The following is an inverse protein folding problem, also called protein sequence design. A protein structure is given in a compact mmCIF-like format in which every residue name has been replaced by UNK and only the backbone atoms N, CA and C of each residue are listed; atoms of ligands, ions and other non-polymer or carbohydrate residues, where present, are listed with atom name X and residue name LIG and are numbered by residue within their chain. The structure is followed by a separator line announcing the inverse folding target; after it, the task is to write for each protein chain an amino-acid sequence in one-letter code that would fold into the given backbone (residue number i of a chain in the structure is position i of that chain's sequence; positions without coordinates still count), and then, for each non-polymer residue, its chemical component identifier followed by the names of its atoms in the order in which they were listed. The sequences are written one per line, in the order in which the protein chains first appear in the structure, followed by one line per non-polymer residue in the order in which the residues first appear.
data_IF_595674634933
#
_entry.id   IF_595674634933
#
_cell.length_a   1.000
_cell.length_b   1.000
_cell.length_c   1.000
_cell.angle_alpha   90.00
_cell.angle_beta   90.00
_cell.angle_gamma   90.00
#
_symmetry.space_group_name_H-M   'P 1'
#
loop_
_entity.id
_entity.type
_entity.pdbx_description
1 polymer ?
#
# COMPACT_ATOMS: atom_id res chain seq x y z
N UNK A 1 -2.57 5.01 -20.62
CA UNK A 1 -4.05 5.45 -20.88
C UNK A 1 -3.57 7.22 -20.72
N UNK A 2 -4.40 7.88 -21.06
CA UNK A 2 -4.49 9.16 -20.66
C UNK A 2 -5.81 9.40 -20.12
N UNK A 3 -6.35 10.04 -19.26
CA UNK A 3 -7.62 10.06 -18.50
C UNK A 3 -8.30 11.70 -18.89
N UNK A 4 -9.49 11.29 -19.23
CA UNK A 4 -10.25 12.39 -19.19
C UNK A 4 -10.80 13.34 -18.01
N UNK A 5 -11.98 13.92 -18.12
CA UNK A 5 -12.30 14.23 -16.89
C UNK A 5 -13.80 13.39 -16.42
N UNK A 6 -14.48 12.86 -17.82
CA UNK A 6 -15.28 11.40 -17.36
C UNK A 6 -14.67 10.62 -16.38
N UNK A 7 -13.23 10.36 -16.73
CA UNK A 7 -12.49 9.28 -15.69
C UNK A 7 -12.25 9.71 -14.85
N UNK A 8 -11.93 10.92 -14.26
CA UNK A 8 -11.27 11.72 -13.48
C UNK A 8 -12.71 11.00 -12.17
N UNK A 9 -14.00 11.65 -12.62
CA UNK A 9 -15.06 11.50 -12.32
C UNK A 9 -15.67 10.18 -11.22
N UNK A 10 -15.32 9.33 -12.64
CA UNK A 10 -15.53 8.14 -11.92
C UNK A 10 -14.73 7.18 -10.91
N UNK A 11 -13.31 7.77 -10.99
CA UNK A 11 -12.37 7.33 -10.25
C UNK A 11 -12.44 7.67 -8.57
N UNK A 12 -13.28 9.04 -8.81
CA UNK A 12 -13.83 9.86 -7.67
C UNK A 12 -14.84 9.45 -6.88
N UNK A 13 -15.81 8.94 -7.50
CA UNK A 13 -16.84 8.05 -6.98
C UNK A 13 -16.30 6.74 -6.62
N UNK A 14 -15.60 5.90 -7.30
CA UNK A 14 -14.92 4.97 -6.77
C UNK A 14 -13.74 4.58 -5.36
N UNK A 15 -13.21 6.14 -5.28
CA UNK A 15 -12.60 6.34 -4.05
C UNK A 15 -13.01 6.90 -3.18
N UNK A 16 -14.63 7.22 -3.05
CA UNK A 16 -15.63 7.23 -2.13
C UNK A 16 -15.94 6.42 -1.44
N UNK A 17 -16.67 5.36 -2.81
CA UNK A 17 -17.23 4.23 -2.57
C UNK A 17 -17.14 3.18 -2.82
N UNK A 18 -16.39 2.05 -3.19
CA UNK A 18 -16.37 1.23 -4.23
C UNK A 18 -17.40 0.17 -4.60
N UNK A 19 -18.71 0.46 -3.40
CA UNK A 19 -20.07 -0.36 -3.56
C UNK A 19 -20.83 0.32 -4.85
N UNK A 20 -20.44 1.65 -4.79
CA UNK A 20 -21.63 1.68 -5.76
C UNK A 20 -21.97 1.55 -7.21
N UNK A 21 -22.47 0.99 -7.31
CA UNK A 21 -23.38 0.73 -8.43
C UNK A 21 -22.83 1.34 -10.08
N UNK A 22 -22.68 0.69 -10.82
CA UNK A 22 -22.30 1.91 -12.50
C UNK A 22 -23.57 2.39 -12.25
N UNK A 23 -24.79 1.77 -12.34
CA UNK A 23 -26.39 3.11 -12.25
C UNK A 23 -25.48 4.09 -11.58
N UNK A 24 -25.63 3.91 -10.54
CA UNK A 24 -25.33 5.44 -9.03
C UNK A 24 -23.76 6.37 -10.11
N UNK A 25 -23.01 5.77 -10.03
CA UNK A 25 -21.84 6.12 -10.68
C UNK A 25 -22.07 7.18 -11.79
N UNK A 26 -23.28 6.35 -12.96
CA UNK A 26 -23.26 7.15 -14.23
C UNK A 26 -24.57 8.27 -13.63
N UNK A 27 -25.24 7.93 -12.45
CA UNK A 27 -26.52 9.24 -12.26
C UNK A 27 -25.47 10.39 -11.53
N UNK A 28 -24.52 9.78 -10.75
CA UNK A 28 -23.29 10.89 -10.24
C UNK A 28 -22.69 11.84 -11.26
N UNK A 29 -22.19 11.31 -12.28
CA UNK A 29 -21.16 11.52 -13.35
C UNK A 29 -21.81 12.14 -14.65
N UNK A 30 -22.63 12.30 -14.55
CA UNK A 30 -23.91 12.88 -15.57
C UNK A 30 -24.14 11.82 -17.11
N UNK A 31 -23.50 10.35 -17.23
CA UNK A 31 -23.30 9.39 -17.98
C UNK A 31 -23.76 7.91 -18.53
N UNK A 32 -24.16 7.42 -19.47
CA UNK A 32 -24.64 6.58 -19.70
C UNK A 32 -23.87 5.63 -18.75
N UNK A 33 -24.98 4.12 -17.88
CA UNK A 33 -23.99 3.17 -17.71
C UNK A 33 -23.57 2.52 -18.32
N UNK A 34 -23.28 2.36 -19.32
CA UNK A 34 -22.54 1.48 -20.82
C UNK A 34 -21.17 2.71 -20.67
N UNK A 35 -21.13 3.88 -20.67
CA UNK A 35 -19.94 4.34 -20.56
C UNK A 35 -19.21 4.16 -19.02
N UNK A 36 -19.99 4.23 -18.24
CA UNK A 36 -19.14 3.67 -16.75
C UNK A 36 -18.84 2.17 -16.63
N UNK A 37 -19.24 1.68 -17.50
CA UNK A 37 -18.80 0.35 -17.64
C UNK A 37 -17.22 0.19 -18.39
N UNK A 38 -18.10 0.99 -19.84
CA UNK A 38 -16.11 0.47 -20.41
C UNK A 38 -15.26 1.33 -20.10
N UNK A 39 -15.54 2.16 -19.21
CA UNK A 39 -14.47 3.51 -19.22
C UNK A 39 -13.71 2.70 -17.87
N UNK A 40 -14.39 1.89 -17.03
CA UNK A 40 -13.92 0.99 -15.83
C UNK A 40 -13.00 0.26 -16.31
N UNK A 41 -13.79 -0.71 -17.10
CA UNK A 41 -12.74 -1.61 -18.19
C UNK A 41 -11.55 -1.10 -18.36
N UNK A 42 -11.78 -0.11 -19.27
CA UNK A 42 -10.35 0.12 -19.97
C UNK A 42 -9.52 0.59 -18.55
N UNK A 43 -9.73 1.24 -17.50
CA UNK A 43 -8.59 1.96 -16.42
C UNK A 43 -8.54 0.34 -15.83
N UNK A 44 -8.88 -1.13 -15.59
CA UNK A 44 -8.56 -2.07 -15.36
C UNK A 44 -7.69 -2.83 -16.06
N UNK A 45 -8.00 -3.30 -17.53
CA UNK A 45 -7.08 -3.37 -18.76
C UNK A 45 -6.27 -2.66 -18.93
N UNK A 46 -5.89 -1.46 -18.03
CA UNK A 46 -4.96 -0.41 -18.19
C UNK A 46 -4.05 -0.68 -16.71
N UNK A 47 -4.17 -1.29 -16.12
CA UNK A 47 -3.64 -1.52 -14.62
C UNK A 47 -3.80 -0.24 -13.84
N UNK A 48 -4.64 0.81 -13.82
CA UNK A 48 -5.02 2.02 -13.15
C UNK A 48 -5.30 1.78 -11.90
N UNK A 49 -6.74 0.94 -12.22
CA UNK A 49 -7.57 0.45 -11.32
C UNK A 49 -6.93 -0.69 -10.90
N UNK A 50 -6.23 -1.29 -9.70
CA UNK A 50 -5.26 -2.66 -9.54
C UNK A 50 -6.04 -3.65 -8.97
N UNK A 51 -6.72 -3.20 -8.54
CA UNK A 51 -8.22 -3.94 -7.84
C UNK A 51 -9.22 -3.15 -6.61
N UNK A 52 -10.12 -3.83 -6.24
CA UNK A 52 -11.09 -3.11 -4.76
C UNK A 52 -10.82 -3.96 -3.67
N UNK A 53 -10.60 -2.92 -2.60
CA UNK A 53 -10.55 -3.60 -1.07
C UNK A 53 -11.37 -3.10 -0.13
N UNK A 54 -11.53 -3.46 0.49
CA UNK A 54 -12.18 -2.80 2.04
C UNK A 54 -10.91 -2.33 2.93
N UNK A 55 -11.22 -1.41 3.03
CA UNK A 55 -10.24 -0.50 4.20
C UNK A 55 -10.36 -0.74 5.78
N UNK A 56 -9.61 -0.76 6.15
CA UNK A 56 -9.82 -1.77 7.49
C UNK A 56 -8.65 -1.30 8.80
N UNK A 57 -9.48 -0.93 10.09
CA UNK A 57 -8.86 -0.30 11.30
C UNK A 57 -8.11 -1.63 11.51
N UNK A 58 -6.66 -1.48 11.34
CA UNK A 58 -5.88 -2.72 11.82
C UNK A 58 -5.92 -2.42 13.56
N UNK A 59 -6.01 -0.98 13.68
CA UNK A 59 -5.99 -1.28 15.61
C UNK A 59 -7.32 -1.85 15.66
N UNK A 60 -8.32 -1.79 15.56
CA UNK A 60 -9.60 -2.90 16.16
C UNK A 60 -9.24 -3.83 15.61
N UNK A 61 -8.32 -4.83 14.40
CA UNK A 61 -8.04 -6.12 14.56
C UNK A 61 -7.16 -6.90 15.01
N UNK A 62 -6.49 -6.10 15.80
CA UNK A 62 -5.62 -6.11 17.00
C UNK A 62 -4.21 -5.55 16.61
N UNK A 63 -4.19 -4.99 15.76
CA UNK A 63 -2.60 -4.26 14.95
C UNK A 63 -2.00 -3.36 15.95
N UNK A 64 -1.55 -3.42 17.04
CA UNK A 64 -1.47 -2.65 18.10
C UNK A 64 -0.04 -1.53 17.78
N UNK A 65 0.96 -2.51 17.15
CA UNK A 65 2.36 -2.09 16.71
C UNK A 65 2.39 -1.38 14.73
N UNK A 66 2.52 -0.33 14.79
CA UNK A 66 2.85 0.15 13.61
C UNK A 66 4.82 0.62 13.33
N UNK A 67 5.21 -0.02 12.87
CA UNK A 67 6.72 0.49 12.83
C UNK A 67 7.11 1.15 11.35
N UNK A 68 8.37 2.09 11.34
CA UNK A 68 8.90 2.20 10.00
C UNK A 68 10.50 1.44 10.37
N UNK A 69 10.89 0.74 9.41
CA UNK A 69 11.96 0.14 9.58
C UNK A 69 12.76 0.53 7.84
N UNK A 70 14.46 1.13 8.65
CA UNK A 70 15.07 1.20 7.24
C UNK A 70 16.06 0.49 7.52
N UNK A 71 16.29 0.03 6.42
CA UNK A 71 17.80 -1.13 6.38
C UNK A 71 18.41 0.03 5.64
N UNK A 72 20.01 -0.52 5.82
CA UNK A 72 21.10 -0.87 4.51
C UNK A 72 21.57 -2.52 4.18
N UNK A 73 21.76 -2.46 3.13
CA UNK A 73 22.20 -3.46 2.28
C UNK A 73 23.48 -3.51 1.53
N UNK A 74 24.14 -4.77 1.83
CA UNK A 74 25.24 -4.43 0.73
C UNK A 74 25.14 -3.91 -0.84
N UNK A 75 26.36 -4.08 -1.19
CA UNK A 75 25.64 -3.37 -2.64
C UNK A 75 25.55 -4.13 -3.77
N UNK A 76 24.83 -4.20 -4.78
CA UNK A 76 24.49 -5.14 -5.47
C UNK A 76 23.29 -6.00 -4.98
N UNK A 77 22.85 -6.03 -4.08
CA UNK A 77 21.94 -7.14 -3.21
C UNK A 77 20.22 -6.28 -2.58
N UNK A 78 19.91 -5.29 -2.74
CA UNK A 78 18.57 -4.23 -2.16
C UNK A 78 17.62 -5.09 -3.24
N UNK A 79 17.41 -5.29 -4.43
CA UNK A 79 16.66 -5.64 -5.07
C UNK A 79 15.83 -7.10 -4.52
N UNK A 80 17.61 -8.28 -4.25
CA UNK A 80 17.01 -9.34 -3.57
C UNK A 80 16.41 -9.29 -2.33
N UNK A 81 16.97 -8.59 -1.60
CA UNK A 81 16.90 -8.41 0.02
C UNK A 81 14.56 -8.01 0.21
N UNK A 82 15.08 -6.78 -1.10
CA UNK A 82 13.57 -6.29 -0.55
C UNK A 82 12.19 -6.89 -1.24
N UNK A 83 12.57 -7.69 -2.14
CA UNK A 83 11.60 -9.28 -2.55
C UNK A 83 11.08 -10.36 -1.40
N UNK A 84 12.38 -10.48 -0.61
CA UNK A 84 12.10 -11.59 0.17
C UNK A 84 11.23 -11.01 1.49
N UNK A 85 11.96 -9.27 1.99
CA UNK A 85 10.75 -8.77 2.73
C UNK A 85 9.51 -8.90 2.63
N UNK A 86 9.31 -8.41 1.33
CA UNK A 86 8.05 -8.53 0.85
C UNK A 86 6.76 -9.54 1.23
N UNK A 87 7.73 -10.57 0.99
CA UNK A 87 6.85 -11.77 1.42
C UNK A 87 6.09 -11.76 2.66
N UNK A 88 6.82 -11.09 3.66
CA UNK A 88 6.61 -11.21 5.12
C UNK A 88 4.68 -10.35 5.13
N UNK A 89 3.73 -11.44 5.50
CA UNK A 89 2.38 -10.52 6.30
C UNK A 89 2.02 -9.78 6.69
N UNK A 90 3.04 -9.16 7.38
CA UNK A 90 2.96 -8.13 8.28
C UNK A 90 3.18 -7.11 7.67
N UNK A 91 4.05 -6.62 6.50
CA UNK A 91 4.50 -6.14 5.82
C UNK A 91 4.06 -5.13 4.56
N UNK A 92 3.46 -3.85 5.03
CA UNK A 92 2.37 -3.11 4.23
C UNK A 92 3.26 -2.51 2.99
N UNK A 93 4.46 -2.05 3.43
CA UNK A 93 4.97 -1.01 2.05
C UNK A 93 7.14 -1.37 2.51
N UNK A 94 7.44 -1.92 1.08
CA UNK A 94 8.65 -1.95 0.94
C UNK A 94 9.30 -0.85 -0.03
N UNK A 95 9.23 0.44 0.22
CA UNK A 95 10.51 1.52 -0.96
C UNK A 95 11.89 1.56 -0.63
N UNK A 96 12.43 1.63 -1.98
CA UNK A 96 13.74 1.90 -2.20
C UNK A 96 13.77 3.54 -2.41
N UNK A 97 14.39 3.66 -1.76
CA UNK A 97 14.62 5.19 -1.15
C UNK A 97 16.04 5.78 -1.53
N UNK A 98 16.05 7.03 -1.58
CA UNK A 98 17.62 7.90 -1.57
C UNK A 98 18.00 8.39 -0.43
N UNK A 99 19.23 8.46 0.01
CA UNK A 99 19.48 9.15 1.44
C UNK A 99 20.68 8.16 1.91
N UNK A 100 20.41 8.18 2.84
CA UNK A 100 21.11 7.45 4.37
C UNK A 100 21.40 6.17 4.63
N UNK A 101 19.76 5.32 4.02
CA UNK A 101 19.53 3.95 3.81
C UNK A 101 18.97 3.99 2.64
N UNK A 102 19.07 2.46 2.65
CA UNK A 102 18.81 1.60 1.12
C UNK A 102 17.58 1.92 1.02
N UNK A 103 16.11 1.55 1.84
CA UNK A 103 14.88 0.92 1.92
C UNK A 103 14.77 1.18 3.23
N UNK A 104 13.13 1.80 2.73
CA UNK A 104 12.19 1.53 3.91
C UNK A 104 10.98 0.54 3.87
N UNK A 105 10.52 0.33 5.18
CA UNK A 105 9.92 -0.93 5.44
C UNK A 105 8.72 -0.24 5.86
N UNK A 106 7.39 -0.39 5.93
CA UNK A 106 6.48 -0.30 7.08
C UNK A 106 5.43 -1.72 7.04
N UNK A 107 5.39 -1.53 8.42
CA UNK A 107 4.99 -2.89 9.27
C UNK A 107 4.30 -3.16 9.84
N UNK A 108 3.18 -3.85 10.20
CA UNK A 108 1.88 -3.95 11.59
C UNK A 108 2.13 -5.02 12.08
N UNK A 109 1.89 -5.54 13.49
CA UNK A 109 2.36 -6.46 13.93
C UNK A 109 1.01 -6.53 15.15
N UNK A 110 1.03 -7.46 15.98
CA UNK A 110 -0.30 -8.05 16.76
C UNK A 110 0.51 -7.33 18.50
N UNK A 111 1.55 -7.74 18.59
CA UNK A 111 2.11 -7.47 19.33
C UNK A 111 3.60 -7.34 19.42
N UNK A 112 4.37 -6.88 20.72
CA UNK A 112 5.78 -6.85 20.44
C UNK A 112 6.66 -8.11 20.15
N UNK A 113 6.15 -9.12 20.52
CA UNK A 113 6.88 -10.94 20.37
C UNK A 113 7.01 -11.25 18.98
N UNK A 114 5.66 -10.92 18.11
CA UNK A 114 5.70 -10.93 16.82
C UNK A 114 6.82 -10.04 16.23
N UNK A 115 6.81 -8.38 16.67
CA UNK A 115 7.83 -7.61 16.05
C UNK A 115 8.96 -8.07 16.28
N UNK A 116 9.52 -8.76 17.52
CA UNK A 116 10.57 -8.99 17.43
C UNK A 116 11.26 -9.95 16.92
N UNK A 117 10.48 -10.70 16.34
CA UNK A 117 10.14 -12.06 15.62
C UNK A 117 10.91 -11.19 14.37
N UNK A 118 10.05 -10.68 13.92
CA UNK A 118 10.51 -9.75 12.40
C UNK A 118 11.56 -9.06 12.45
N UNK A 119 12.13 -8.55 13.47
CA UNK A 119 13.75 -7.71 13.59
C UNK A 119 14.62 -8.99 13.45
N UNK A 120 14.36 -10.12 14.18
CA UNK A 120 15.42 -10.86 14.33
C UNK A 120 15.67 -11.46 12.64
N UNK A 121 13.93 -12.11 12.13
CA UNK A 121 14.23 -12.44 10.70
C UNK A 121 14.71 -11.63 9.62
N UNK A 122 14.71 -10.00 10.06
CA UNK A 122 15.88 -9.34 9.16
C UNK A 122 17.04 -9.33 9.24
N UNK A 123 17.73 -9.43 10.18
CA UNK A 123 18.96 -9.20 10.92
C UNK A 123 19.65 -10.80 10.46
N UNK A 124 18.64 -11.79 10.08
CA UNK A 124 19.29 -13.52 9.56
C UNK A 124 19.44 -13.04 8.13
N UNK A 125 18.33 -12.22 7.44
CA UNK A 125 18.80 -12.53 5.89
C UNK A 125 20.21 -11.70 5.73
N UNK A 126 20.38 -12.59 4.58
CA UNK A 126 21.99 -12.30 4.13
C UNK A 126 21.83 -10.79 3.27
N UNK A 127 23.29 -9.88 3.49
CA UNK A 127 23.40 -8.92 3.06
C UNK A 127 22.65 -7.65 3.72
N UNK A 128 21.84 -7.87 4.80
CA UNK A 128 21.37 -6.85 5.52
C UNK A 128 22.77 -6.32 6.78
N UNK A 129 23.26 -4.56 6.17
CA UNK A 129 24.24 -4.56 6.89
C UNK A 129 23.43 -3.75 8.49
N UNK A 130 22.51 -3.07 8.15
CA UNK A 130 22.07 -2.38 9.38
C UNK A 130 20.62 -2.10 9.44
N UNK A 131 19.97 -2.20 10.44
CA UNK A 131 18.40 -2.05 10.88
C UNK A 131 18.31 -0.97 11.52
N UNK A 132 16.99 -0.03 11.09
CA UNK A 132 16.94 0.87 12.32
C UNK A 132 15.35 1.22 12.45
N UNK A 133 15.09 0.54 13.17
CA UNK A 133 13.46 0.24 13.43
C UNK A 133 12.69 1.42 14.52
N UNK A 134 11.92 2.05 13.80
CA UNK A 134 11.45 3.39 14.70
C UNK A 134 9.30 2.38 14.73
N UNK A 135 9.08 2.63 16.15
CA UNK A 135 7.87 2.34 16.45
C UNK A 135 7.07 3.34 16.65
N UNK A 136 6.16 3.67 15.42
CA UNK A 136 4.87 4.79 15.71
C UNK A 136 4.49 4.86 16.33
N UNK A 137 4.18 6.11 17.63
CA UNK A 137 3.26 6.25 18.67
C UNK A 137 1.94 6.73 18.46
N UNK A 138 1.97 7.51 17.15
CA UNK A 138 0.44 7.68 16.64
C UNK A 138 0.31 8.03 14.90
N UNK A 139 -0.54 7.77 14.66
CA UNK A 139 -1.08 7.72 13.11
C UNK A 139 -1.60 9.16 13.23
N UNK A 140 -1.18 9.74 12.18
CA UNK A 140 -1.80 11.18 12.33
C UNK A 140 -2.51 11.05 11.10
N UNK A 141 -2.50 10.56 9.91
CA UNK A 141 -2.73 10.13 8.42
C UNK A 141 -2.31 8.68 7.98
N UNK A 142 -3.08 8.27 7.88
CA UNK A 142 -2.53 6.86 6.60
C UNK A 142 -3.97 6.83 5.81
N UNK A 143 -3.61 7.23 4.72
CA UNK A 143 -4.99 7.40 3.38
C UNK A 143 -4.10 7.84 2.05
N UNK A 144 -4.17 6.73 1.42
CA UNK A 144 -3.23 6.81 -0.26
C UNK A 144 -4.30 6.71 -1.24
N UNK A 145 -5.53 6.95 -1.10
CA UNK A 145 -6.79 7.40 -1.75
C UNK A 145 -6.63 8.30 -2.36
N UNK A 146 -5.07 8.80 -3.79
CA UNK A 146 -5.11 10.11 -4.07
C UNK A 146 -5.55 10.30 -5.20
N UNK A 147 -6.32 11.71 -5.95
CA UNK A 147 -6.65 11.49 -7.23
C UNK A 147 -6.62 13.52 -7.31
#
# INVERSE_FOLDING_TARGET
MELNETDNKILKNLLEDARFSSRQIAKNVGVSVGTVLSRIKKMEDAGLIKGYSAILNHEKLGYELTVVTEITVSKGRLVEVEKEIAKNPNVCGVYDVTGLTDAVIIAKFKSREDLGRFTKQLLALPYIERTNTHVVLTTVKENFRLL
#
